data_IF_004748412499
#
_entry.id   IF_004748412499
#
_cell.length_a   1.000
_cell.length_b   1.000
_cell.length_c   1.000
_cell.angle_alpha   90.00
_cell.angle_beta   90.00
_cell.angle_gamma   90.00
#
_symmetry.space_group_name_H-M   'P 1'
#
loop_
_entity.id
_entity.type
_entity.pdbx_description
1 polymer ?
#
# COMPACT_ATOMS: atom_id res chain seq x y z
N UNK A 1 34.01 11.15 -35.94
CA UNK A 1 32.99 10.15 -36.15
C UNK A 1 32.76 10.36 -34.03
N UNK A 2 31.83 11.44 -33.72
CA UNK A 2 31.83 11.68 -32.02
C UNK A 2 30.46 10.31 -31.88
N UNK A 3 30.11 9.10 -31.51
CA UNK A 3 28.91 8.38 -30.70
C UNK A 3 28.63 9.06 -29.30
N UNK A 4 27.59 9.81 -29.04
CA UNK A 4 27.13 10.22 -27.54
C UNK A 4 26.96 8.89 -27.10
N UNK A 5 27.78 8.27 -26.42
CA UNK A 5 27.53 7.27 -25.51
C UNK A 5 26.53 7.40 -24.05
N UNK A 6 25.33 8.44 -24.57
CA UNK A 6 24.82 8.55 -23.07
C UNK A 6 23.40 8.13 -23.08
N UNK A 7 23.12 7.16 -23.74
CA UNK A 7 21.78 6.90 -23.88
C UNK A 7 21.38 5.84 -22.66
N UNK A 8 21.97 5.11 -22.33
CA UNK A 8 21.39 3.94 -20.88
C UNK A 8 21.20 4.61 -19.56
N UNK A 9 21.91 5.59 -19.57
CA UNK A 9 21.70 6.63 -18.19
C UNK A 9 19.89 7.41 -17.48
N UNK A 10 19.11 6.88 -19.18
CA UNK A 10 17.70 7.71 -18.68
C UNK A 10 16.81 6.90 -18.25
N UNK A 11 17.04 5.54 -18.91
CA UNK A 11 15.90 4.80 -18.63
C UNK A 11 16.10 3.29 -17.00
N UNK A 12 16.83 3.90 -16.04
CA UNK A 12 16.99 3.42 -14.68
C UNK A 12 16.23 4.04 -13.93
N UNK A 13 15.56 5.24 -14.01
CA UNK A 13 14.71 5.97 -12.82
C UNK A 13 13.31 5.45 -13.01
N UNK A 14 12.30 4.92 -13.75
CA UNK A 14 11.14 5.07 -13.57
C UNK A 14 10.48 3.86 -13.10
N UNK A 15 11.31 3.17 -12.05
CA UNK A 15 10.43 1.61 -11.47
C UNK A 15 10.60 2.34 -9.96
N UNK A 16 11.03 3.50 -9.75
CA UNK A 16 11.17 3.35 -8.12
C UNK A 16 9.73 4.09 -7.53
N UNK A 17 8.57 4.53 -8.03
CA UNK A 17 7.73 5.29 -7.52
C UNK A 17 6.61 5.19 -8.56
N UNK A 18 5.30 4.42 -8.32
CA UNK A 18 4.31 4.22 -8.55
C UNK A 18 3.61 5.96 -8.75
N UNK A 19 3.13 6.45 -9.36
CA UNK A 19 2.08 7.49 -9.29
C UNK A 19 1.35 7.23 -8.63
N UNK A 20 0.91 8.44 -8.06
CA UNK A 20 -0.52 8.16 -7.20
C UNK A 20 -1.59 8.08 -8.27
N UNK A 21 -2.56 7.51 -7.73
CA UNK A 21 -3.42 7.00 -8.78
C UNK A 21 -3.11 5.87 -9.54
N UNK A 22 -2.17 5.41 -10.09
CA UNK A 22 -2.00 4.42 -10.83
C UNK A 22 -2.28 2.98 -9.69
N UNK A 23 -2.24 1.98 -10.66
CA UNK A 23 -2.67 0.58 -9.78
C UNK A 23 -1.62 -0.62 -9.96
N UNK A 24 -1.65 -1.39 -9.64
CA UNK A 24 -1.35 -2.69 -10.67
C UNK A 24 -1.86 -3.67 -10.81
N UNK A 25 -2.06 -4.08 -12.34
CA UNK A 25 -3.41 -5.08 -12.48
C UNK A 25 -4.49 -4.68 -11.97
N UNK A 26 -5.49 -5.94 -11.61
CA UNK A 26 -7.03 -5.60 -10.92
C UNK A 26 -6.68 -5.30 -9.08
N UNK A 27 -5.76 -4.24 -8.68
CA UNK A 27 -5.63 -3.89 -7.75
C UNK A 27 -6.87 -3.39 -7.37
N UNK A 28 -7.74 -3.44 -6.11
CA UNK A 28 -8.64 -2.73 -5.72
C UNK A 28 -8.73 -1.11 -5.69
N UNK A 29 -9.01 -0.43 -6.25
CA UNK A 29 -9.03 1.11 -5.99
C UNK A 29 -10.00 1.39 -5.06
N UNK A 30 -9.67 1.97 -4.38
CA UNK A 30 -10.49 2.92 -2.78
C UNK A 30 -11.16 4.26 -3.57
N UNK A 31 -12.02 4.51 -3.98
CA UNK A 31 -13.37 5.66 -4.43
C UNK A 31 -13.56 5.89 -3.33
N UNK A 32 -13.94 7.51 -2.63
CA UNK A 32 -14.47 8.64 -1.98
C UNK A 32 -16.26 7.77 -2.50
N UNK A 33 -16.72 7.90 -1.36
CA UNK A 33 -18.29 7.23 -1.26
C UNK A 33 -18.49 5.63 -1.44
N UNK A 34 -17.19 4.76 -1.80
CA UNK A 34 -17.17 3.73 -2.05
C UNK A 34 -17.65 2.63 -0.56
N UNK A 35 -18.76 1.62 -0.92
CA UNK A 35 -18.61 0.89 0.44
C UNK A 35 -17.64 -0.37 0.50
N UNK A 36 -16.60 -0.43 1.59
CA UNK A 36 -15.80 -0.95 2.04
C UNK A 36 -16.60 -2.28 2.93
N UNK A 37 -15.67 -3.63 2.51
CA UNK A 37 -15.94 -4.67 3.77
C UNK A 37 -15.00 -4.16 5.31
N UNK A 38 -15.34 -3.88 5.98
CA UNK A 38 -14.62 -3.52 7.34
C UNK A 38 -14.73 -4.49 8.14
N UNK A 39 -14.23 -4.87 9.04
CA UNK A 39 -13.95 -5.76 10.63
C UNK A 39 -14.79 -4.47 11.15
N UNK A 40 -15.88 -5.40 12.06
CA UNK A 40 -16.51 -5.03 13.30
C UNK A 40 -16.79 -5.62 14.21
N UNK A 41 -15.92 -5.27 15.42
CA UNK A 41 -15.28 -6.11 16.75
C UNK A 41 -16.41 -4.98 17.74
N UNK A 42 -17.60 -5.55 18.30
CA UNK A 42 -18.37 -5.09 19.19
C UNK A 42 -19.01 -3.32 18.65
N UNK A 43 -18.78 -3.15 17.48
CA UNK A 43 -19.54 -2.18 17.17
C UNK A 43 -18.60 -1.46 16.71
N UNK A 44 -17.09 -1.23 16.68
CA UNK A 44 -16.08 -0.27 16.84
C UNK A 44 -15.30 -1.02 15.21
N UNK A 45 -14.59 -0.07 14.61
CA UNK A 45 -14.00 -0.38 13.28
C UNK A 45 -12.68 -0.54 13.73
N UNK A 46 -12.93 -1.56 12.87
CA UNK A 46 -11.22 -2.73 12.85
C UNK A 46 -10.91 -3.21 11.53
N UNK A 47 -9.81 -3.21 11.14
CA UNK A 47 -9.28 -2.90 9.65
C UNK A 47 -8.37 -4.00 9.08
N UNK A 48 -8.32 -5.21 8.36
CA UNK A 48 -7.07 -5.57 7.96
C UNK A 48 -6.88 -4.83 6.51
N UNK A 49 -5.70 -4.55 6.45
CA UNK A 49 -5.32 -3.35 5.42
C UNK A 49 -3.92 -3.57 4.69
N UNK A 50 -4.07 -3.92 3.36
CA UNK A 50 -2.74 -4.07 2.56
C UNK A 50 -1.81 -3.00 2.63
N UNK A 51 -0.80 -2.78 3.19
CA UNK A 51 -0.12 -1.37 3.54
C UNK A 51 1.62 -1.46 2.81
N UNK A 52 1.04 -2.63 1.38
CA UNK A 52 2.57 -3.13 0.38
C UNK A 52 2.27 -1.34 -0.06
N UNK A 53 3.90 -1.31 -0.28
CA UNK A 53 4.27 0.09 -1.31
C UNK A 53 6.00 -0.39 -2.24
N UNK A 54 5.30 -1.86 -2.34
CA UNK A 54 6.59 -2.20 -2.75
C UNK A 54 6.28 -3.49 -3.53
N UNK A 55 6.73 -3.65 -5.08
CA UNK A 55 6.11 -4.99 -5.73
C UNK A 55 6.01 -6.08 -5.48
N UNK A 56 7.43 -6.48 -4.86
CA UNK A 56 7.79 -8.02 -4.60
C UNK A 56 7.36 -8.20 -3.28
N UNK A 57 6.50 -7.27 -2.39
CA UNK A 57 6.39 -7.53 -1.05
C UNK A 57 4.55 -7.35 -0.91
N UNK A 58 4.67 -8.06 0.45
CA UNK A 58 3.03 -8.19 0.61
C UNK A 58 2.89 -7.86 2.09
N UNK A 59 2.60 -6.66 2.42
CA UNK A 59 2.54 -6.16 4.02
C UNK A 59 0.63 -6.18 4.80
N UNK A 60 0.01 -7.14 5.09
CA UNK A 60 -0.98 -7.17 5.60
C UNK A 60 -0.94 -6.72 7.07
N UNK A 61 -1.61 -5.61 7.11
CA UNK A 61 -1.53 -4.91 8.64
C UNK A 61 -3.04 -4.66 9.14
N UNK A 62 -3.16 -5.38 10.55
CA UNK A 62 -3.95 -5.05 11.45
C UNK A 62 -4.08 -4.15 12.38
N UNK A 63 -5.37 -3.22 12.34
CA UNK A 63 -5.73 -2.33 12.81
C UNK A 63 -6.79 -2.31 14.02
N UNK A 64 -6.79 -2.19 15.08
CA UNK A 64 -7.70 -2.52 15.95
C UNK A 64 -8.06 -1.04 16.58
N UNK A 65 -9.28 -0.33 16.79
CA UNK A 65 -9.73 0.47 17.43
C UNK A 65 -9.34 0.75 18.86
N UNK A 66 -9.40 -0.56 19.85
CA UNK A 66 -8.98 -0.48 20.73
C UNK A 66 -7.45 -0.43 21.13
N UNK A 67 -6.62 -0.02 20.29
CA UNK A 67 -4.92 0.38 20.46
C UNK A 67 -5.12 1.60 19.79
N UNK A 68 -5.76 2.48 19.12
CA UNK A 68 -6.28 3.75 18.57
C UNK A 68 -5.32 5.11 19.79
N UNK A 69 -4.58 5.65 18.91
CA UNK A 69 -4.32 7.20 20.38
C UNK A 69 -5.24 7.59 20.03
N UNK A 70 -5.28 9.00 21.29
CA UNK A 70 -6.09 9.89 21.48
C UNK A 70 -6.27 10.90 20.04
N UNK A 71 -7.11 10.92 19.33
CA UNK A 71 -7.90 11.84 18.06
C UNK A 71 -7.57 10.75 16.58
N UNK A 72 -6.76 9.42 16.61
CA UNK A 72 -7.10 8.12 15.56
C UNK A 72 -7.93 7.24 15.53
N UNK A 73 -8.42 7.20 14.51
CA UNK A 73 -9.56 5.74 14.40
C UNK A 73 -9.40 4.48 15.04
N UNK A 74 -8.21 4.24 14.63
CA UNK A 74 -7.10 2.03 14.87
C UNK A 74 -6.21 2.80 15.20
N UNK A 75 -5.92 1.70 15.76
CA UNK A 75 -3.86 1.82 16.00
C UNK A 75 -3.65 0.27 15.23
N UNK A 76 -2.31 0.04 14.81
CA UNK A 76 -1.75 -1.18 14.11
C UNK A 76 -1.34 -1.94 15.23
N UNK A 77 -1.47 -3.32 15.27
CA UNK A 77 -1.49 -4.30 16.32
C UNK A 77 -0.21 -5.30 16.06
N UNK A 78 -0.77 -5.79 14.34
CA UNK A 78 0.28 -7.13 13.51
C UNK A 78 0.39 -6.46 12.36
N UNK A 79 1.40 -7.04 11.82
CA UNK A 79 1.70 -6.82 10.92
C UNK A 79 2.54 -7.83 10.07
N UNK A 80 1.64 -8.61 8.99
CA UNK A 80 2.60 -9.72 8.53
C UNK A 80 3.20 -9.50 7.13
N UNK A 81 4.68 -9.79 6.74
CA UNK A 81 5.33 -9.58 5.66
C UNK A 81 5.75 -10.64 5.01
N UNK A 82 5.43 -10.73 3.65
CA UNK A 82 6.08 -12.10 2.88
C UNK A 82 6.65 -11.04 1.22
N UNK A 83 7.56 -11.96 0.99
CA UNK A 83 8.45 -11.37 -0.48
C UNK A 83 7.93 -12.46 -1.41
N UNK A 84 7.58 -11.46 -2.41
CA UNK A 84 7.47 -13.05 -4.26
C UNK A 84 8.75 -12.72 -4.84
N UNK A 85 9.02 -13.79 -5.23
CA UNK A 85 10.32 -14.51 -6.21
C UNK A 85 10.05 -13.86 -7.66
#
# INVERSE_FOLDING_TARGET
>A
MVVPLLWPALLGAAFGLQPPGEFHGDEPVARDGERWLALRVDGRLDLVFDTTDHYNLLRPTLFLSSRAAAGELVGQVAQYQSVGC
#
